data_IF_720152214907
#
_entry.id   IF_720152214907
#
_cell.length_a   1.000
_cell.length_b   1.000
_cell.length_c   1.000
_cell.angle_alpha   90.00
_cell.angle_beta   90.00
_cell.angle_gamma   90.00
#
_symmetry.space_group_name_H-M   'P 1'
#
loop_
_entity.id
_entity.type
_entity.pdbx_description
1 polymer ?
#
# COMPACT_ATOMS: atom_id res chain seq x y z
N UNK A 1 13.26 16.58 8.43
CA UNK A 1 11.97 16.70 7.87
C UNK A 1 11.51 15.10 7.59
N UNK A 2 11.68 14.49 6.86
CA UNK A 2 11.61 12.81 6.94
C UNK A 2 11.36 12.30 8.26
N UNK A 3 12.28 12.11 8.92
CA UNK A 3 12.45 12.12 10.66
C UNK A 3 11.50 12.28 11.32
N UNK A 4 11.42 13.70 11.43
CA UNK A 4 10.12 14.19 12.12
C UNK A 4 8.99 13.71 11.37
N UNK A 5 8.53 13.46 10.57
CA UNK A 5 7.43 13.04 9.79
C UNK A 5 7.44 12.11 10.67
N UNK A 6 7.90 11.18 10.17
CA UNK A 6 7.73 9.34 10.66
C UNK A 6 7.57 9.34 12.08
N UNK A 7 8.43 10.55 12.98
CA UNK A 7 8.72 10.37 14.53
C UNK A 7 6.67 10.76 14.88
N UNK A 8 6.69 11.76 13.98
CA UNK A 8 4.93 12.35 14.26
C UNK A 8 3.95 10.70 13.86
N UNK A 9 4.41 10.44 12.80
CA UNK A 9 3.05 8.98 12.49
C UNK A 9 3.80 7.68 13.72
N UNK A 10 4.83 7.27 14.19
CA UNK A 10 5.04 6.88 15.16
C UNK A 10 4.69 7.09 16.20
N UNK A 11 4.58 8.53 17.11
CA UNK A 11 4.10 8.96 17.98
C UNK A 11 2.56 8.38 18.44
N UNK A 12 1.99 9.03 16.94
CA UNK A 12 0.05 9.26 16.83
C UNK A 12 0.16 7.28 17.23
N UNK A 13 0.71 6.84 15.73
CA UNK A 13 0.01 5.40 16.42
C UNK A 13 0.68 4.51 17.50
N UNK A 14 1.61 4.88 18.35
CA UNK A 14 1.65 4.27 19.79
C UNK A 14 1.17 4.60 20.96
N UNK A 15 0.66 6.01 20.53
CA UNK A 15 -0.62 6.49 21.85
C UNK A 15 -1.89 6.03 21.46
N UNK A 16 -2.40 5.91 20.14
CA UNK A 16 -3.73 5.51 19.75
C UNK A 16 -3.93 4.38 19.47
N UNK A 17 -2.85 3.50 19.08
CA UNK A 17 -3.37 1.91 18.77
C UNK A 17 -2.48 1.04 19.26
N UNK A 18 -2.99 -0.02 20.23
CA UNK A 18 -2.27 -0.83 21.17
C UNK A 18 -1.61 -1.86 19.94
N UNK A 19 -0.21 -2.00 20.73
CA UNK A 19 0.49 -3.30 20.30
C UNK A 19 0.16 -4.68 21.14
N UNK A 20 -0.04 -5.37 20.01
CA UNK A 20 -0.23 -5.67 18.68
C UNK A 20 -2.10 -4.83 18.42
N UNK A 21 -1.98 -3.88 17.68
CA UNK A 21 -3.05 -3.19 16.89
C UNK A 21 -4.23 -4.10 16.42
N UNK A 22 -5.19 -3.86 15.90
CA UNK A 22 -6.55 -4.16 15.59
C UNK A 22 -6.65 -5.04 14.58
N UNK A 23 -5.62 -4.98 13.30
CA UNK A 23 -5.58 -6.48 12.43
C UNK A 23 -4.16 -6.84 12.41
N UNK A 24 -3.26 -6.48 13.34
CA UNK A 24 -1.89 -6.71 13.59
C UNK A 24 -1.56 -8.47 14.10
N UNK A 25 -3.21 -8.87 14.79
CA UNK A 25 -2.87 -10.27 14.90
C UNK A 25 -2.88 -11.22 13.82
N UNK A 26 -4.16 -10.61 13.03
CA UNK A 26 -4.62 -11.42 11.79
C UNK A 26 -3.29 -11.56 10.29
N UNK A 27 -2.69 -10.04 10.43
CA UNK A 27 -1.55 -10.44 9.54
C UNK A 27 -0.07 -10.83 9.97
N UNK A 28 0.49 -11.17 11.27
CA UNK A 28 1.44 -11.39 12.15
C UNK A 28 1.06 -12.60 12.01
N UNK A 29 -0.03 -13.47 12.66
CA UNK A 29 0.22 -14.81 12.98
C UNK A 29 0.22 -15.26 11.71
N UNK A 30 -0.85 -15.09 10.47
CA UNK A 30 -0.58 -15.84 9.06
C UNK A 30 0.68 -15.67 8.93
N UNK A 31 1.50 -14.37 8.80
CA UNK A 31 2.88 -13.81 8.19
C UNK A 31 3.71 -15.52 9.28
N UNK A 32 3.67 -15.44 10.29
CA UNK A 32 4.11 -16.74 11.15
C UNK A 32 4.23 -18.16 10.67
N UNK A 33 2.65 -18.37 10.70
CA UNK A 33 2.06 -19.54 9.95
C UNK A 33 2.77 -20.08 8.89
N UNK A 34 2.55 -18.57 7.76
CA UNK A 34 3.16 -19.28 6.34
C UNK A 34 4.40 -19.74 6.34
N UNK A 35 5.43 -19.58 7.57
CA UNK A 35 6.67 -20.18 7.39
C UNK A 35 6.83 -20.96 8.44
N UNK A 36 5.99 -21.54 8.99
CA UNK A 36 5.88 -22.38 10.14
C UNK A 36 4.58 -23.15 10.35
N UNK A 37 4.10 -23.62 9.38
CA UNK A 37 2.47 -24.27 9.53
C UNK A 37 2.11 -25.26 10.80
N UNK A 38 3.51 -25.57 11.03
CA UNK A 38 3.35 -26.84 12.58
C UNK A 38 2.95 -25.68 13.54
N UNK A 39 3.07 -24.25 14.07
CA UNK A 39 2.67 -23.16 14.53
C UNK A 39 1.27 -22.98 14.38
N UNK A 40 0.02 -23.35 15.35
CA UNK A 40 -0.87 -23.56 15.05
C UNK A 40 -1.38 -24.02 13.95
N UNK A 41 -0.96 -25.18 14.31
CA UNK A 41 -1.73 -25.90 12.90
C UNK A 41 -3.55 -26.10 12.79
N UNK A 42 -3.88 -26.74 12.20
CA UNK A 42 -5.60 -27.03 11.74
C UNK A 42 -6.04 -25.68 12.49
N UNK A 43 -5.65 -24.33 12.67
CA UNK A 43 -6.39 -23.42 13.04
C UNK A 43 -7.16 -23.15 11.79
N UNK A 44 -8.38 -23.18 11.26
CA UNK A 44 -9.11 -22.40 10.43
C UNK A 44 -8.87 -21.26 9.58
N UNK A 45 -8.72 -20.27 10.97
CA UNK A 45 -8.14 -19.06 9.88
C UNK A 45 -6.57 -18.93 9.19
N UNK A 46 -5.84 -19.50 9.90
CA UNK A 46 -4.71 -19.24 9.47
C UNK A 46 -4.19 -20.94 7.95
N UNK A 47 -5.30 -21.80 7.88
CA UNK A 47 -5.05 -22.97 7.39
C UNK A 47 -5.34 -22.08 5.82
N UNK A 48 -6.23 -21.16 6.18
CA UNK A 48 -7.26 -20.05 4.77
C UNK A 48 -6.30 -20.02 4.08
N UNK A 49 -6.64 -19.12 2.54
CA UNK A 49 -5.93 -18.81 1.48
C UNK A 49 -5.57 -17.15 1.95
N UNK A 50 -4.41 -17.29 1.35
CA UNK A 50 -3.33 -15.92 1.60
C UNK A 50 -3.38 -14.87 0.75
N UNK A 51 -4.16 -13.52 1.35
CA UNK A 51 -4.35 -12.53 0.05
C UNK A 51 -3.37 -11.80 -0.23
N UNK A 52 -2.04 -11.36 0.95
CA UNK A 52 -1.29 -10.59 1.26
C UNK A 52 0.45 -11.85 0.73
N UNK A 53 0.29 -12.20 0.21
CA UNK A 53 1.40 -13.56 0.01
C UNK A 53 2.92 -12.63 0.43
N UNK A 54 3.07 -11.66 -0.13
CA UNK A 54 4.48 -10.83 -0.93
C UNK A 54 5.04 -10.22 1.20
N UNK A 55 3.32 -9.78 1.68
CA UNK A 55 3.61 -9.46 3.20
C UNK A 55 3.70 -10.83 3.76
N UNK A 56 3.29 -12.14 3.79
CA UNK A 56 3.60 -12.82 4.76
C UNK A 56 5.05 -13.74 4.09
N UNK A 57 5.42 -13.60 3.54
CA UNK A 57 6.79 -13.93 3.17
C UNK A 57 7.76 -12.94 3.59
N UNK A 58 7.63 -11.43 3.62
CA UNK A 58 8.72 -10.51 3.72
C UNK A 58 8.66 -10.68 5.40
N UNK A 59 7.85 -10.00 5.86
CA UNK A 59 7.40 -9.59 7.74
C UNK A 59 6.93 -11.04 8.22
N UNK A 60 7.00 -12.12 7.65
CA UNK A 60 7.05 -13.57 7.98
C UNK A 60 7.99 -13.85 8.46
N UNK A 61 9.17 -14.24 7.91
CA UNK A 61 10.76 -14.02 7.63
C UNK A 61 11.03 -13.48 8.77
N UNK A 62 10.45 -12.29 9.09
CA UNK A 62 11.37 -11.70 10.76
C UNK A 62 10.53 -12.41 11.75
N UNK A 63 9.08 -12.76 11.27
CA UNK A 63 8.43 -13.37 12.86
C UNK A 63 9.34 -14.58 13.35
N UNK A 64 10.24 -14.91 11.85
CA UNK A 64 10.65 -16.60 12.99
C UNK A 64 12.01 -15.92 13.80
N UNK A 65 12.72 -14.98 13.91
CA UNK A 65 13.59 -15.23 15.24
C UNK A 65 13.34 -13.78 15.71
N UNK A 66 12.19 -13.19 15.70
CA UNK A 66 11.20 -12.34 16.84
C UNK A 66 10.14 -12.53 17.09
N UNK A 67 9.79 -11.97 18.40
CA UNK A 67 8.43 -12.15 18.93
C UNK A 67 7.78 -11.10 17.67
N UNK A 68 6.39 -11.50 18.38
CA UNK A 68 5.48 -11.08 17.66
C UNK A 68 4.83 -9.19 17.85
N UNK A 69 4.79 -8.79 19.18
CA UNK A 69 5.11 -7.79 19.38
C UNK A 69 6.44 -7.01 18.92
N UNK A 70 7.42 -7.40 18.79
CA UNK A 70 9.02 -7.12 18.71
C UNK A 70 8.84 -6.56 17.15
N UNK A 71 8.04 -7.46 16.24
CA UNK A 71 7.69 -7.74 14.57
C UNK A 71 7.08 -6.04 14.22
N UNK A 72 5.93 -6.42 15.35
CA UNK A 72 4.72 -5.40 15.12
C UNK A 72 5.55 -3.83 15.38
N UNK A 73 6.33 -3.52 16.48
CA UNK A 73 6.99 -2.59 16.66
C UNK A 73 8.00 -2.10 15.59
N UNK A 74 9.01 -3.18 15.09
CA UNK A 74 10.10 -3.31 14.21
C UNK A 74 9.39 -2.36 12.81
N UNK A 75 8.22 -2.99 12.65
CA UNK A 75 7.82 -3.13 11.24
C UNK A 75 6.87 -2.16 11.19
N UNK A 76 6.22 -1.36 12.05
CA UNK A 76 5.64 -0.11 11.59
C UNK A 76 6.18 1.36 12.09
N UNK A 77 7.40 0.95 12.57
CA UNK A 77 8.79 2.39 12.25
C UNK A 77 9.26 2.05 10.65
N UNK A 78 9.14 0.96 10.45
CA UNK A 78 9.96 0.48 8.99
C UNK A 78 8.70 1.19 7.93
N UNK A 79 7.52 0.76 8.28
CA UNK A 79 6.02 0.92 7.75
C UNK A 79 5.96 2.59 7.21
N UNK A 80 6.44 3.56 8.46
CA UNK A 80 5.91 4.66 8.85
C UNK A 80 7.05 5.29 8.29
N UNK A 81 8.44 5.33 8.13
CA UNK A 81 10.00 5.55 7.39
C UNK A 81 9.54 5.73 6.15
N UNK A 82 8.92 4.48 5.51
CA UNK A 82 8.32 4.30 4.00
C UNK A 82 7.36 5.55 4.21
N UNK A 83 6.40 5.76 4.38
CA UNK A 83 5.35 6.24 4.40
C UNK A 83 6.12 8.01 4.37
N UNK A 84 6.45 8.16 5.65
CA UNK A 84 6.79 9.30 5.56
C UNK A 84 8.30 9.95 4.21
N UNK A 85 8.98 8.81 3.71
CA UNK A 85 9.65 9.65 2.72
C UNK A 85 8.62 9.69 1.38
N UNK A 86 7.54 8.95 1.07
CA UNK A 86 6.41 9.29 0.12
C UNK A 86 5.88 10.63 0.41
N UNK A 87 5.43 10.50 1.47
CA UNK A 87 4.32 12.11 2.25
C UNK A 87 5.37 12.84 1.91
N UNK A 88 6.76 13.00 1.80
CA UNK A 88 7.73 14.34 1.92
C UNK A 88 8.19 14.49 0.46
N UNK A 89 8.08 13.46 -0.59
CA UNK A 89 8.68 13.47 -1.55
C UNK A 89 7.17 13.94 -2.81
N UNK A 90 5.65 13.50 -2.46
CA UNK A 90 4.68 13.78 -2.92
C UNK A 90 4.28 15.15 -2.36
N UNK A 91 4.14 15.81 -1.40
CA UNK A 91 3.67 16.66 -0.71
C UNK A 91 4.92 17.80 -0.96
N UNK A 92 6.21 17.46 -1.49
CA UNK A 92 7.45 18.34 -2.06
C UNK A 92 6.94 18.80 -3.96
N UNK A 93 6.05 17.80 -4.31
CA UNK A 93 6.14 18.10 -5.70
C UNK A 93 4.45 18.80 -6.09
N UNK A 94 3.88 18.56 -5.04
CA UNK A 94 2.48 19.48 -4.71
C UNK A 94 2.53 21.13 -4.30
N UNK A 95 3.09 21.20 -3.38
CA UNK A 95 2.80 22.00 -2.47
C UNK A 95 4.40 22.67 -2.02
N UNK A 96 4.12 24.42 -2.69
CA UNK A 96 5.57 24.97 -2.59
C UNK A 96 5.91 25.10 -0.76
N UNK A 97 7.09 25.10 -0.37
CA UNK A 97 7.43 25.25 1.10
C UNK A 97 8.36 24.14 2.28
N UNK A 98 9.37 24.88 2.40
CA UNK A 98 10.23 23.55 3.53
C UNK A 98 9.48 23.03 4.62
N UNK A 99 7.85 23.37 4.96
CA UNK A 99 7.56 22.97 6.15
C UNK A 99 5.83 22.46 5.72
N UNK A 100 5.56 22.47 4.42
CA UNK A 100 4.84 21.81 3.86
C UNK A 100 4.26 20.67 4.02
N UNK A 101 5.22 19.69 4.14
CA UNK A 101 5.48 18.16 4.05
C UNK A 101 4.96 17.86 5.74
N UNK A 102 5.53 18.29 6.87
CA UNK A 102 5.19 18.57 8.15
C UNK A 102 3.55 18.73 8.55
N UNK A 103 3.62 19.95 8.29
CA UNK A 103 2.32 20.51 7.96
C UNK A 103 1.13 19.69 7.98
N UNK A 104 1.03 19.10 6.61
CA UNK A 104 0.37 17.99 5.92
C UNK A 104 0.02 16.81 6.34
N UNK A 105 1.16 16.33 7.29
CA UNK A 105 0.84 15.87 8.30
C UNK A 105 0.29 15.54 9.24
N UNK A 106 0.48 16.62 10.15
CA UNK A 106 0.31 17.19 11.31
C UNK A 106 -1.54 17.43 11.15
N UNK A 107 -2.24 17.97 9.65
CA UNK A 107 -3.66 18.30 9.32
C UNK A 107 -4.21 16.70 9.17
N UNK A 108 -3.32 15.90 8.54
CA UNK A 108 -3.52 14.49 8.20
C UNK A 108 -4.04 13.37 9.80
N UNK A 109 -3.34 13.89 10.64
CA UNK A 109 -3.03 13.12 11.99
C UNK A 109 -4.28 13.79 12.65
N UNK A 110 -4.33 15.34 12.57
CA UNK A 110 -5.45 15.84 13.50
C UNK A 110 -6.86 15.34 12.43
N UNK A 111 -7.12 14.99 11.63
CA UNK A 111 -8.41 14.02 11.07
C UNK A 111 -8.28 12.84 11.24
N UNK A 112 -7.14 12.35 11.12
CA UNK A 112 -7.66 10.80 11.47
C UNK A 112 -7.67 10.37 12.56
N UNK A 113 -7.44 11.65 13.73
CA UNK A 113 -7.81 11.33 15.21
C UNK A 113 -9.46 11.93 15.28
N UNK A 114 -9.48 12.64 14.75
CA UNK A 114 -11.29 13.35 15.22
C UNK A 114 -12.08 12.81 14.32
N UNK A 115 -12.05 12.13 12.96
CA UNK A 115 -12.75 11.58 12.24
C UNK A 115 -12.55 10.36 11.86
N UNK A 116 -11.63 9.95 12.07
CA UNK A 116 -11.03 8.05 11.57
C UNK A 116 -10.98 8.38 9.71
N UNK A 117 -10.42 9.25 9.55
CA UNK A 117 -9.95 9.75 8.32
C UNK A 117 -8.64 8.97 7.66
N UNK A 118 -8.82 7.41 7.59
CA UNK A 118 -8.62 6.23 7.10
C UNK A 118 -7.03 6.27 8.26
N UNK A 119 -7.06 6.44 9.47
CA UNK A 119 -6.20 6.72 10.66
C UNK A 119 -5.70 5.27 10.96
N UNK A 120 -6.35 4.40 10.91
CA UNK A 120 -6.79 2.96 10.87
C UNK A 120 -5.91 2.33 9.80
N UNK A 121 -5.79 2.94 8.79
CA UNK A 121 -5.35 2.48 7.29
C UNK A 121 -4.10 2.78 6.54
N UNK A 122 -3.65 3.87 7.69
CA UNK A 122 -2.68 4.46 7.01
C UNK A 122 -1.67 3.92 8.26
N UNK A 123 -2.07 4.24 9.16
CA UNK A 123 -0.78 4.74 10.45
C UNK A 123 -1.38 3.11 12.28
N UNK A 124 -2.83 3.15 11.40
CA UNK A 124 -3.30 1.72 12.55
C UNK A 124 -2.18 0.67 12.73
N UNK A 125 -1.35 -0.22 11.91
CA UNK A 125 -0.64 -0.66 12.86
C UNK A 125 0.39 -1.46 11.43
N UNK A 126 1.01 -2.86 11.51
CA UNK A 126 1.83 -2.93 10.37
C UNK A 126 0.55 -4.01 9.48
N UNK A 127 0.71 -3.62 8.75
CA UNK A 127 0.09 -4.13 7.81
C UNK A 127 0.26 -3.77 6.20
N UNK A 128 -0.19 -4.79 4.98
CA UNK A 128 0.50 -4.81 3.68
C UNK A 128 0.05 -3.51 3.14
N UNK A 129 -0.95 -2.82 3.52
CA UNK A 129 -1.37 -1.29 3.37
C UNK A 129 -0.38 -0.39 3.19
N UNK A 130 -0.01 -0.44 4.55
CA UNK A 130 0.72 1.04 5.02
C UNK A 130 1.95 0.66 4.27
N UNK A 131 2.64 0.09 3.93
CA UNK A 131 3.83 -0.17 2.99
C UNK A 131 3.16 0.15 1.56
N UNK A 132 2.13 -0.30 0.87
CA UNK A 132 1.37 0.27 -0.02
C UNK A 132 1.20 1.69 -0.32
N UNK A 133 0.91 2.83 1.02
CA UNK A 133 0.84 3.70 0.79
C UNK A 133 1.96 4.58 0.36
N UNK A 134 3.03 4.23 1.02
CA UNK A 134 4.23 4.43 0.72
C UNK A 134 4.80 4.73 -0.45
N UNK A 135 5.04 3.65 -0.97
CA UNK A 135 4.99 3.59 -2.20
C UNK A 135 3.95 3.92 -3.49
N UNK A 136 2.88 4.31 -3.19
CA UNK A 136 2.17 5.02 -3.59
C UNK A 136 2.25 6.48 -3.77
N UNK A 137 2.82 6.99 -2.81
CA UNK A 137 3.03 8.67 -2.32
C UNK A 137 4.24 8.45 -3.85
N UNK A 138 4.97 7.63 -3.15
CA UNK A 138 6.53 7.75 -4.19
C UNK A 138 6.09 7.89 -5.71
N UNK A 139 5.32 7.01 -6.15
CA UNK A 139 4.75 6.74 -7.80
C UNK A 139 3.97 7.58 -8.14
N UNK A 140 3.02 8.83 -6.49
CA UNK A 140 2.52 9.95 -7.49
C UNK A 140 3.58 11.19 -7.92
N UNK A 141 4.40 10.94 -6.93
CA UNK A 141 5.38 11.86 -7.07
C UNK A 141 6.26 12.00 -7.94
N UNK A 142 6.96 10.64 -8.79
CA UNK A 142 7.72 10.35 -9.73
C UNK A 142 6.46 10.83 -11.03
N UNK A 143 5.59 10.61 -10.95
CA UNK A 143 4.26 10.69 -11.90
C UNK A 143 4.29 12.16 -11.83
N UNK A 144 4.17 13.32 -10.75
CA UNK A 144 3.78 14.47 -11.09
C UNK A 144 5.17 15.42 -11.63
N UNK A 145 6.65 14.48 -11.02
CA UNK A 145 8.02 14.69 -11.66
C UNK A 145 8.14 14.12 -13.20
N UNK A 146 7.17 13.52 -13.97
CA UNK A 146 7.03 12.86 -15.32
C UNK A 146 8.37 11.99 -15.47
N UNK A 147 8.60 11.34 -14.52
CA UNK A 147 9.56 9.95 -14.30
C UNK A 147 9.18 8.87 -14.21
N UNK A 148 8.09 8.74 -15.27
CA UNK A 148 7.52 7.95 -15.64
C UNK A 148 7.83 6.45 -15.14
N UNK A 149 9.05 5.73 -15.61
CA UNK A 149 9.93 4.42 -14.67
C UNK A 149 9.65 4.47 -13.55
N UNK A 150 10.05 5.83 -13.05
CA UNK A 150 10.32 5.13 -11.66
C UNK A 150 8.64 5.29 -10.99
N UNK A 151 7.56 5.64 -11.73
CA UNK A 151 6.38 6.07 -11.06
C UNK A 151 6.12 4.05 -11.52
N UNK A 152 6.24 4.25 -12.81
CA UNK A 152 5.68 2.81 -12.89
C UNK A 152 6.59 0.96 -12.03
N UNK A 153 7.43 1.17 -11.68
CA UNK A 153 7.98 0.92 -10.55
C UNK A 153 7.79 0.65 -9.65
N UNK A 154 7.69 2.30 -8.62
CA UNK A 154 6.80 2.16 -7.54
C UNK A 154 4.67 1.86 -7.41
N UNK A 155 4.66 2.42 -8.70
CA UNK A 155 2.86 1.73 -8.73
C UNK A 155 2.78 0.28 -9.03
N UNK A 156 4.37 -1.05 -9.27
CA UNK A 156 3.98 -2.16 -9.18
C UNK A 156 4.36 -2.85 -7.85
N UNK A 157 5.29 -2.04 -7.12
CA UNK A 157 5.62 -2.06 -5.59
C UNK A 157 3.98 -2.24 -4.79
N UNK A 158 2.98 -0.95 -5.09
CA UNK A 158 2.30 -0.80 -4.61
C UNK A 158 1.66 -1.78 -4.45
N UNK A 159 1.01 -2.14 -5.96
CA UNK A 159 0.53 -3.91 -6.20
C UNK A 159 0.88 -4.68 -5.33
N UNK A 160 2.00 -5.17 -5.46
CA UNK A 160 3.22 -6.58 -4.66
C UNK A 160 2.54 -6.23 -3.06
N UNK A 161 2.75 -5.30 -2.45
CA UNK A 161 2.87 -4.94 -0.79
C UNK A 161 0.61 -5.12 -0.79
N UNK A 162 0.06 -4.40 -1.27
CA UNK A 162 -1.34 -4.64 -1.45
C UNK A 162 -2.43 -4.29 -2.37
N UNK A 163 -2.54 -5.18 -3.31
CA UNK A 163 -3.14 -5.29 -4.68
C UNK A 163 -4.43 -4.90 -4.99
N UNK A 164 -5.55 -4.55 -3.97
CA UNK A 164 -6.63 -3.64 -3.84
C UNK A 164 -6.06 -2.14 -3.61
N UNK A 165 -5.15 -1.94 -3.12
CA UNK A 165 -4.81 -0.44 -2.94
C UNK A 165 -4.17 0.03 -4.19
N UNK A 166 -3.02 -1.05 -4.61
CA UNK A 166 -2.17 -0.61 -5.92
C UNK A 166 -3.58 -0.61 -7.47
N UNK A 167 -3.82 -1.41 -7.65
CA UNK A 167 -4.93 -1.49 -8.46
C UNK A 167 -5.91 -0.31 -8.57
N UNK A 168 -6.62 0.22 -7.60
CA UNK A 168 -7.58 1.23 -7.51
C UNK A 168 -6.90 2.81 -7.80
N UNK A 169 -5.31 2.66 -7.08
CA UNK A 169 -4.41 3.76 -7.58
C UNK A 169 -4.17 3.63 -8.77
N UNK A 170 -3.71 2.90 -9.92
CA UNK A 170 -3.87 2.57 -10.87
C UNK A 170 -4.70 3.19 -11.57
N UNK A 171 -6.21 2.60 -11.42
CA UNK A 171 -7.17 2.88 -12.27
C UNK A 171 -7.46 4.04 -11.98
N UNK A 172 -7.51 5.26 -10.93
CA UNK A 172 -7.55 6.32 -10.58
C UNK A 172 -6.92 7.33 -11.46
N UNK A 173 -5.46 6.86 -11.56
CA UNK A 173 -3.81 7.45 -12.12
C UNK A 173 -4.48 7.64 -13.40
N UNK A 174 -4.68 5.98 -14.10
CA UNK A 174 -5.18 6.29 -15.71
C UNK A 174 -6.63 7.36 -15.77
N UNK A 175 -7.26 7.43 -15.24
CA UNK A 175 -8.39 8.13 -15.43
C UNK A 175 -8.16 9.64 -15.22
N UNK A 176 -7.36 9.94 -14.42
CA UNK A 176 -6.64 11.46 -14.03
C UNK A 176 -5.92 11.50 -15.04
N UNK A 177 -5.29 10.70 -16.12
CA UNK A 177 -4.38 11.10 -17.28
C UNK A 177 -5.48 10.92 -18.23
N UNK A 178 -6.38 10.33 -18.59
CA UNK A 178 -7.32 10.52 -19.39
C UNK A 178 -8.46 11.73 -19.11
N UNK A 179 -8.23 12.22 -17.90
CA UNK A 179 -9.12 13.78 -17.85
C UNK A 179 -7.74 14.86 -18.25
N UNK A 180 -6.90 14.56 -17.86
CA UNK A 180 -5.57 15.84 -18.45
C UNK A 180 -5.48 15.78 -19.85
N UNK A 181 -5.52 14.26 -20.51
CA UNK A 181 -5.40 14.33 -22.02
C UNK A 181 -6.53 14.84 -22.45
N UNK A 182 -8.09 14.51 -22.16
CA UNK A 182 -9.07 15.59 -22.26
C UNK A 182 -9.83 16.91 -22.54
N UNK A 183 -8.65 17.61 -21.51
CA UNK A 183 -8.58 19.10 -21.21
C UNK A 183 -7.58 19.76 -22.44
N UNK A 184 -6.47 19.06 -22.24
CA UNK A 184 -5.19 19.17 -23.23
C UNK A 184 -5.31 18.89 -24.81
N UNK A 185 -6.52 18.53 -25.42
CA UNK A 185 -6.55 18.17 -26.69
C UNK A 185 -6.36 19.20 -27.77
N UNK A 186 -6.16 20.33 -27.78
CA UNK A 186 -5.93 21.24 -28.61
C UNK A 186 -4.32 21.45 -28.88
N UNK A 187 -3.15 20.68 -27.92
CA UNK A 187 -1.88 20.42 -28.45
C UNK A 187 -1.49 19.16 -28.14
N UNK A 188 -1.90 17.88 -28.50
CA UNK A 188 -1.42 16.87 -29.56
C UNK A 188 -1.08 16.53 -30.63
N UNK A 189 0.22 17.14 -30.98
CA UNK A 189 1.19 16.50 -32.18
C UNK A 189 1.17 15.48 -32.01
N UNK A 190 1.26 14.96 -33.36
CA UNK A 190 1.94 13.61 -33.73
C UNK A 190 3.71 13.21 -32.33
N UNK A 191 4.20 14.41 -32.57
CA UNK A 191 5.53 14.34 -32.37
C UNK A 191 5.54 13.79 -30.54
N UNK A 192 4.87 14.75 -29.66
CA UNK A 192 4.07 14.62 -28.69
C UNK A 192 3.78 13.63 -28.22
N UNK A 193 2.31 12.83 -29.21
CA UNK A 193 2.04 11.55 -29.14
C UNK A 193 3.40 10.45 -29.18
N UNK A 194 4.52 10.40 -30.14
CA UNK A 194 5.45 9.52 -29.86
C UNK A 194 6.32 9.42 -29.35
N UNK A 195 7.01 10.64 -28.40
CA UNK A 195 7.40 10.87 -27.39
C UNK A 195 6.31 10.11 -25.64
N UNK A 196 5.14 10.64 -25.54
CA UNK A 196 4.78 9.84 -24.78
C UNK A 196 4.75 8.23 -24.96
N UNK A 197 4.48 7.45 -25.98
CA UNK A 197 4.10 6.31 -26.09
C UNK A 197 5.46 5.74 -25.85
N UNK A 198 6.64 6.53 -26.29
CA UNK A 198 8.06 5.79 -26.08
C UNK A 198 8.26 6.10 -24.57
N UNK A 199 7.94 7.11 -23.94
CA UNK A 199 7.95 6.82 -22.41
C UNK A 199 7.24 6.06 -21.47
N UNK A 200 6.03 5.43 -21.86
CA UNK A 200 5.00 4.56 -21.60
C UNK A 200 5.43 3.12 -21.75
N UNK A 201 6.10 2.99 -22.86
CA UNK A 201 6.26 1.42 -22.44
C UNK A 201 7.21 0.68 -21.87
N UNK A 202 8.52 1.68 -21.38
CA UNK A 202 9.89 1.06 -20.55
C UNK A 202 8.72 1.20 -18.79
N UNK A 203 7.90 2.48 -19.03
CA UNK A 203 7.28 2.26 -17.46
C UNK A 203 6.23 1.35 -17.19
N UNK A 204 5.57 1.24 -18.20
CA UNK A 204 4.49 -0.51 -18.19
C UNK A 204 5.29 -1.54 -17.77
N UNK A 205 6.34 -1.96 -18.71
CA UNK A 205 7.49 -2.72 -18.55
C UNK A 205 7.75 -3.02 -16.76
N UNK A 206 7.94 -1.77 -16.94
CA UNK A 206 8.40 -1.79 -15.39
C UNK A 206 7.45 -2.10 -14.19
N UNK A 207 6.25 -1.78 -14.48
CA UNK A 207 4.86 -1.83 -13.62
C UNK A 207 4.48 -3.12 -13.53
N UNK A 208 4.50 -3.86 -14.70
CA UNK A 208 4.01 -5.00 -14.68
C UNK A 208 5.05 -5.97 -14.22
N UNK A 209 6.48 -5.97 -14.29
CA UNK A 209 7.24 -6.56 -13.99
C UNK A 209 7.72 -6.89 -11.66
N UNK A 210 7.07 -5.49 -11.38
CA UNK A 210 7.41 -5.05 -10.27
C UNK A 210 5.91 -5.52 -9.41
N UNK A 211 4.77 -5.86 -10.00
CA UNK A 211 3.46 -5.87 -9.77
C UNK A 211 3.20 -7.40 -9.61
N UNK A 212 4.14 -8.52 -10.25
CA UNK A 212 3.21 -9.65 -10.47
C UNK A 212 3.92 -10.34 -8.76
N UNK A 213 4.67 -10.00 -7.89
CA UNK A 213 4.60 -10.88 -6.88
C UNK A 213 3.41 -10.94 -6.15
N UNK A 214 2.87 -9.89 -6.31
CA UNK A 214 1.52 -9.40 -5.33
C UNK A 214 0.33 -9.62 -6.10
N UNK A 215 0.26 -9.40 -8.13
CA UNK A 215 -0.94 -9.72 -8.68
C UNK A 215 -1.23 -11.25 -8.64
N UNK A 216 -0.43 -11.92 -9.00
CA UNK A 216 -0.33 -13.83 -9.43
C UNK A 216 -0.58 -14.00 -8.01
N UNK A 217 -0.42 -14.16 -6.65
CA UNK A 217 -1.47 -15.12 -6.03
C UNK A 217 -2.60 -14.59 -5.60
N UNK A 218 -2.91 -13.03 -6.13
CA UNK A 218 -4.18 -12.49 -5.59
C UNK A 218 -5.15 -12.93 -6.94
N UNK A 219 -4.81 -12.84 -8.41
CA UNK A 219 -5.61 -13.60 -9.38
C UNK A 219 -5.62 -15.23 -9.47
N UNK A 220 -5.01 -15.60 -8.63
CA UNK A 220 -5.35 -17.34 -8.27
C UNK A 220 -6.35 -17.54 -7.46
N UNK A 221 -6.58 -16.53 -6.39
CA UNK A 221 -7.09 -16.24 -4.94
C UNK A 221 -8.83 -16.44 -5.59
N UNK A 222 -8.63 -15.36 -6.59
CA UNK A 222 -10.43 -15.31 -7.39
C UNK A 222 -10.43 -16.36 -7.92
N UNK A 223 -9.88 -17.35 -8.72
CA UNK A 223 -10.01 -18.37 -9.29
C UNK A 223 -10.42 -19.48 -8.71
N UNK A 224 -9.99 -20.03 -7.52
CA UNK A 224 -9.57 -21.29 -6.81
C UNK A 224 -11.32 -21.66 -5.75
N UNK A 225 -12.22 -20.06 -5.63
CA UNK A 225 -13.18 -20.53 -4.84
C UNK A 225 -14.43 -20.71 -5.94
N UNK A 226 -15.64 -21.79 -4.85
CA UNK A 226 -16.34 -21.85 -5.62
C UNK A 226 -17.42 -20.68 -5.71
N UNK A 227 -18.25 -20.36 -6.81
CA UNK A 227 -18.87 -18.89 -6.99
C UNK A 227 -20.40 -19.01 -6.08
N UNK A 228 -20.74 -20.59 -5.44
CA UNK A 228 -21.66 -19.99 -4.52
C UNK A 228 -21.47 -20.38 -3.21
N UNK A 229 -20.05 -20.36 -2.76
CA UNK A 229 -19.72 -20.24 -1.39
C UNK A 229 -18.88 -19.33 -0.81
N UNK A 230 -18.12 -18.12 -2.34
CA UNK A 230 -17.74 -16.61 -2.61
C UNK A 230 -19.08 -16.03 -2.24
N UNK A 231 -20.27 -16.36 -2.49
CA UNK A 231 -21.74 -15.77 -3.02
C UNK A 231 -21.71 -15.48 -1.46
N UNK A 232 -22.15 -16.67 -0.98
CA UNK A 232 -22.05 -17.08 0.68
C UNK A 232 -21.75 -16.23 1.53
N UNK A 233 -20.15 -16.58 1.79
CA UNK A 233 -19.01 -15.87 2.28
C UNK A 233 -19.02 -14.10 1.90
N UNK A 234 -19.29 -13.59 0.77
CA UNK A 234 -19.92 -12.51 0.88
C UNK A 234 -21.48 -11.82 1.23
N UNK A 235 -21.96 -12.47 0.98
CA UNK A 235 -23.50 -12.27 1.84
C UNK A 235 -23.07 -12.39 3.42
N UNK A 236 -22.44 -12.83 4.17
CA UNK A 236 -22.70 -13.21 5.38
C UNK A 236 -21.99 -11.77 5.77
N UNK A 237 -20.52 -11.52 5.04
CA UNK A 237 -19.82 -10.75 5.30
C UNK A 237 -20.13 -9.29 5.23
N UNK A 238 -21.27 -9.08 4.58
CA UNK A 238 -21.51 -7.70 4.07
C UNK A 238 -23.05 -7.12 4.70
N UNK A 239 -24.19 -7.96 4.95
CA UNK A 239 -25.35 -8.52 5.26
C UNK A 239 -25.33 -8.80 6.82
N UNK A 240 -24.52 -9.67 8.04
CA UNK A 240 -24.50 -9.66 8.93
C UNK A 240 -23.56 -9.54 9.70
N UNK A 241 -22.73 -8.14 9.22
CA UNK A 241 -21.79 -7.70 10.38
C UNK A 241 -22.02 -7.14 11.20
#
# INVERSE_FOLDING_TARGET
MILLIGGSFAADSFLRFPVPGTNEPHYLTKARHYWNPQWCADDFFLESSNAHLFFYQTVGAVTQVLSLPLTAVLGRLAAFLLLAIGWYRLTGALCPGYWSPLITVWFYLALAAIGNFSGEWIIGGLEAKVFAYGFLFLALANACDQNWNRAGIYTGLTITWHPVVGVWALACGLFALACMSCFNRKNLDRRTLLHSVKAAIPALGCLILCSLPGLIPSLALLVQGNPKDSFAANYIQVFYR
#
